data_IF_828419290540
#
_entry.id   IF_828419290540
#
_cell.length_a   1.000
_cell.length_b   1.000
_cell.length_c   1.000
_cell.angle_alpha   90.00
_cell.angle_beta   90.00
_cell.angle_gamma   90.00
#
_symmetry.space_group_name_H-M   'P 1'
#
loop_
_entity.id
_entity.type
_entity.pdbx_description
1 polymer ?
#
# COMPACT_ATOMS: atom_id res chain seq x y z
N UNK A 1 21.27 -69.27 12.60
CA UNK A 1 21.64 -67.93 12.52
C UNK A 1 20.39 -66.74 12.29
N UNK A 2 19.78 -66.34 12.99
CA UNK A 2 18.86 -65.42 12.31
C UNK A 2 19.60 -63.95 12.40
N UNK A 3 18.65 -63.02 11.59
CA UNK A 3 19.12 -62.02 10.95
C UNK A 3 18.30 -61.14 11.58
N UNK A 4 18.13 -60.50 12.77
CA UNK A 4 17.50 -59.22 12.97
C UNK A 4 17.52 -57.97 12.21
N UNK A 5 16.31 -57.70 11.12
CA UNK A 5 16.11 -56.56 10.86
C UNK A 5 15.77 -55.30 11.89
N UNK A 6 16.23 -53.86 12.16
CA UNK A 6 16.48 -53.28 12.54
C UNK A 6 15.58 -52.31 11.65
N UNK A 7 14.35 -52.21 11.38
CA UNK A 7 13.65 -51.10 10.75
C UNK A 7 13.99 -49.52 11.62
N UNK A 8 14.64 -48.59 11.44
CA UNK A 8 14.32 -47.23 11.56
C UNK A 8 12.94 -46.67 11.57
N UNK A 9 12.79 -46.22 12.88
CA UNK A 9 11.40 -45.71 13.06
C UNK A 9 11.32 -43.99 12.55
N UNK A 10 11.41 -43.66 11.58
CA UNK A 10 11.12 -41.87 10.79
C UNK A 10 10.49 -41.58 12.00
N UNK A 11 10.68 -40.65 13.04
CA UNK A 11 9.80 -40.06 14.09
C UNK A 11 9.74 -38.48 12.92
N UNK A 12 8.50 -38.35 12.12
CA UNK A 12 8.14 -37.05 11.94
C UNK A 12 7.73 -35.86 12.48
N UNK A 13 8.16 -35.14 12.95
CA UNK A 13 8.09 -34.25 13.93
C UNK A 13 7.60 -33.37 12.71
N UNK A 14 6.32 -33.16 12.64
CA UNK A 14 4.83 -31.95 12.19
C UNK A 14 5.47 -30.70 13.25
N UNK A 15 6.11 -29.76 12.84
CA UNK A 15 6.21 -28.87 13.47
C UNK A 15 4.20 -28.09 13.12
N UNK A 16 3.53 -28.01 13.80
CA UNK A 16 2.53 -27.23 13.92
C UNK A 16 2.66 -26.40 13.46
N UNK A 17 2.98 -24.86 12.57
CA UNK A 17 2.93 -23.71 12.54
C UNK A 17 2.24 -23.20 12.46
N UNK A 18 1.55 -22.54 13.80
CA UNK A 18 0.59 -21.82 14.18
C UNK A 18 0.54 -20.62 13.23
N UNK A 19 -0.37 -20.28 13.02
CA UNK A 19 -0.72 -19.39 11.95
C UNK A 19 -0.93 -18.22 13.13
N UNK A 20 0.04 -17.18 13.29
CA UNK A 20 0.21 -15.58 13.96
C UNK A 20 -0.84 -15.80 13.76
N UNK A 21 -1.96 -15.36 14.83
CA UNK A 21 -3.35 -14.45 14.17
C UNK A 21 -3.18 -13.25 14.63
N UNK A 22 -3.57 -11.95 13.82
CA UNK A 22 -3.11 -10.66 14.00
C UNK A 22 -4.84 -10.21 14.38
N UNK A 23 -4.21 -8.56 14.94
CA UNK A 23 -5.62 -7.53 14.49
C UNK A 23 -5.18 -7.02 13.09
N UNK A 24 -6.74 -7.18 12.37
CA UNK A 24 -6.51 -6.16 11.33
C UNK A 24 -7.13 -5.31 10.58
N UNK A 25 -7.24 -4.44 9.80
CA UNK A 25 -8.05 -3.44 9.21
C UNK A 25 -8.63 -3.91 7.87
N UNK A 26 -9.53 -3.72 7.52
CA UNK A 26 -10.62 -4.01 6.16
C UNK A 26 -11.47 -3.33 5.54
N UNK A 27 -11.88 -2.44 4.91
CA UNK A 27 -10.70 -2.51 3.65
C UNK A 27 -9.36 -1.94 4.38
N UNK A 28 -8.13 -2.01 2.93
CA UNK A 28 -7.43 -1.43 2.73
C UNK A 28 -6.88 -0.55 2.27
N UNK A 29 -8.04 0.10 1.43
CA UNK A 29 -8.33 1.17 0.42
C UNK A 29 -10.01 1.13 0.29
N UNK A 30 -10.09 2.74 -0.16
CA UNK A 30 -11.40 3.26 0.31
C UNK A 30 -11.96 4.63 -0.91
N UNK A 31 -12.57 4.42 -1.92
CA UNK A 31 -12.72 5.86 -2.34
C UNK A 31 -14.35 6.50 -1.95
N UNK A 32 -14.44 7.73 -1.45
CA UNK A 32 -15.74 8.40 -0.62
C UNK A 32 -15.92 9.19 -1.78
N UNK A 33 -16.82 9.80 -1.79
CA UNK A 33 -17.49 10.85 -2.42
C UNK A 33 -17.34 12.34 -1.61
N UNK A 34 -16.78 13.30 -2.43
CA UNK A 34 -16.64 14.61 -0.92
C UNK A 34 -18.00 15.10 -0.25
N UNK A 35 -19.21 14.88 -1.12
CA UNK A 35 -20.47 14.99 -0.51
C UNK A 35 -21.32 13.93 -0.55
N UNK A 36 -22.86 14.19 0.37
CA UNK A 36 -23.64 13.23 -0.18
C UNK A 36 -23.36 11.98 1.10
N UNK A 37 -24.55 11.04 1.08
CA UNK A 37 -24.26 10.01 1.40
C UNK A 37 -22.82 9.10 1.44
N UNK A 38 -22.39 9.00 0.16
CA UNK A 38 -21.47 8.43 -0.48
C UNK A 38 -19.99 9.04 0.40
N UNK A 39 -20.14 10.04 1.30
CA UNK A 39 -18.97 10.80 1.91
C UNK A 39 -18.64 10.11 3.56
N UNK A 40 -18.84 9.16 3.67
CA UNK A 40 -18.91 8.07 4.64
C UNK A 40 -18.15 6.93 4.57
N UNK A 41 -17.68 6.41 4.45
CA UNK A 41 -17.36 4.77 4.59
C UNK A 41 -16.79 4.28 5.83
N UNK A 42 -17.18 2.68 5.81
CA UNK A 42 -16.63 1.52 7.46
C UNK A 42 -15.69 1.05 7.33
N UNK A 43 -14.98 0.71 7.75
CA UNK A 43 -14.05 0.12 8.12
C UNK A 43 -14.18 -1.07 9.19
N UNK A 44 -13.62 -1.92 8.86
CA UNK A 44 -13.71 -3.28 10.01
C UNK A 44 -12.30 -3.61 10.52
N UNK A 45 -12.26 -3.34 11.90
CA UNK A 45 -11.15 -3.79 12.75
C UNK A 45 -11.52 -5.34 13.04
N UNK A 46 -10.60 -6.05 13.07
CA UNK A 46 -10.81 -7.20 13.61
C UNK A 46 -9.46 -8.16 14.18
N UNK A 47 -10.29 -8.93 15.35
CA UNK A 47 -8.78 -9.45 16.45
C UNK A 47 -9.43 -10.57 16.61
N UNK A 48 -8.07 -11.51 15.38
CA UNK A 48 -8.08 -12.77 15.48
C UNK A 48 -7.14 -13.48 15.81
N UNK A 49 -6.87 -12.44 17.03
CA UNK A 49 -6.07 -13.46 17.82
C UNK A 49 -6.07 -13.75 19.55
N UNK A 50 -5.29 -14.80 20.29
CA UNK A 50 -6.22 -15.28 21.36
C UNK A 50 -6.61 -14.27 22.71
N UNK A 51 -5.79 -13.28 22.71
CA UNK A 51 -5.82 -12.35 23.48
C UNK A 51 -6.77 -11.02 23.20
N UNK A 52 -7.51 -10.30 24.08
CA UNK A 52 -8.44 -8.82 23.95
C UNK A 52 -6.87 -7.69 23.32
N UNK A 53 -7.42 -7.15 22.64
CA UNK A 53 -6.47 -5.76 21.69
C UNK A 53 -7.84 -4.46 21.81
N UNK A 54 -6.80 -3.68 22.24
CA UNK A 54 -7.18 -2.41 22.48
C UNK A 54 -6.54 -1.63 21.01
N UNK A 55 -7.17 -0.49 20.48
CA UNK A 55 -7.15 0.31 19.34
C UNK A 55 -7.28 1.68 19.15
N UNK A 56 -6.57 2.14 18.72
CA UNK A 56 -6.53 3.09 18.15
C UNK A 56 -6.85 3.56 16.41
N UNK A 57 -7.92 4.43 16.28
CA UNK A 57 -8.05 5.17 14.70
C UNK A 57 -7.42 6.58 14.46
N UNK A 58 -6.45 7.20 13.61
CA UNK A 58 -6.14 7.97 13.17
C UNK A 58 -6.14 8.19 11.69
N UNK A 59 -6.80 9.66 11.73
CA UNK A 59 -6.51 9.59 10.03
C UNK A 59 -5.08 10.86 10.13
N UNK A 60 -4.38 10.36 8.84
CA UNK A 60 -3.40 10.71 8.10
C UNK A 60 -3.30 12.25 6.92
N UNK A 61 -2.93 12.77 6.96
CA UNK A 61 -2.41 13.55 5.02
C UNK A 61 -1.13 12.18 4.89
N UNK A 62 -1.26 12.19 3.70
CA UNK A 62 -0.62 11.28 2.53
C UNK A 62 0.05 12.32 1.29
N UNK A 63 1.22 12.62 1.44
CA UNK A 63 2.14 13.30 0.59
C UNK A 63 3.46 12.00 0.49
N UNK A 64 3.53 12.34 -1.13
CA UNK A 64 4.53 11.21 -1.72
C UNK A 64 5.50 11.90 -2.58
N UNK A 65 6.59 11.80 -1.93
CA UNK A 65 7.55 12.85 -2.48
C UNK A 65 8.06 12.08 -4.18
N UNK A 66 8.69 12.98 -5.07
CA UNK A 66 9.41 12.52 -6.41
C UNK A 66 10.10 10.62 -6.28
N UNK A 67 10.56 10.35 -5.08
CA UNK A 67 11.61 9.24 -5.15
C UNK A 67 10.85 8.03 -4.04
N UNK A 68 9.19 8.51 -4.16
CA UNK A 68 8.61 7.93 -3.49
C UNK A 68 8.64 7.50 -1.97
N UNK A 69 9.31 8.41 -1.49
CA UNK A 69 9.07 8.71 -0.07
C UNK A 69 8.10 8.75 0.50
N UNK A 70 6.80 8.43 1.58
CA UNK A 70 6.02 8.82 1.90
C UNK A 70 5.72 9.52 3.23
N UNK A 71 5.02 10.55 3.42
CA UNK A 71 5.21 11.35 5.00
C UNK A 71 3.80 11.18 5.18
N UNK A 72 3.70 11.51 6.53
CA UNK A 72 2.09 11.37 6.90
C UNK A 72 2.46 12.33 8.25
N UNK A 73 1.01 13.69 8.51
CA UNK A 73 1.11 14.20 9.66
C UNK A 73 -0.42 13.81 10.03
N UNK A 74 -0.89 13.80 11.01
CA UNK A 74 -2.03 13.69 12.15
C UNK A 74 -3.31 15.16 11.61
N UNK A 75 -4.42 14.38 11.12
CA UNK A 75 -5.67 15.00 10.48
C UNK A 75 -6.60 15.05 11.44
N UNK A 76 -6.93 16.27 12.20
CA UNK A 76 -8.05 16.47 13.15
C UNK A 76 -9.56 17.02 12.72
N UNK A 77 -9.48 17.25 11.84
CA UNK A 77 -10.72 18.71 11.43
C UNK A 77 -11.48 18.06 10.03
N UNK A 78 -10.92 17.27 9.18
CA UNK A 78 -11.30 16.99 8.00
C UNK A 78 -12.09 15.57 8.02
N UNK A 79 -11.88 14.79 9.01
CA UNK A 79 -13.21 13.49 9.24
C UNK A 79 -13.52 13.19 11.11
N UNK A 80 -14.70 12.77 10.28
CA UNK A 80 -15.18 12.55 11.88
C UNK A 80 -15.08 10.75 12.17
N UNK A 81 -14.40 10.24 12.89
CA UNK A 81 -14.12 8.59 13.18
C UNK A 81 -15.44 8.20 14.08
N UNK A 82 -15.98 7.30 14.16
CA UNK A 82 -16.78 6.85 15.41
C UNK A 82 -16.95 5.25 15.17
N UNK A 83 -16.38 4.61 16.10
CA UNK A 83 -15.91 4.79 17.24
C UNK A 83 -14.22 4.93 17.17
N UNK A 84 -13.69 6.31 17.71
CA UNK A 84 -11.73 6.59 17.11
C UNK A 84 -10.91 5.66 17.73
N UNK A 85 -11.79 4.74 18.89
CA UNK A 85 -11.01 3.71 19.86
C UNK A 85 -11.32 3.23 20.45
N UNK A 86 -11.05 1.64 20.68
CA UNK A 86 -11.74 0.43 21.63
C UNK A 86 -10.96 -0.29 21.73
N UNK A 87 -11.81 -1.55 22.54
CA UNK A 87 -11.31 -2.54 22.51
C UNK A 87 -12.06 -3.85 22.22
N UNK A 88 -11.52 -5.07 21.28
CA UNK A 88 -12.06 -5.85 20.67
C UNK A 88 -11.87 -7.42 21.71
N UNK A 89 -12.58 -8.07 21.72
CA UNK A 89 -12.23 -9.68 22.17
C UNK A 89 -11.75 -10.23 21.39
N UNK A 90 -11.29 -11.76 21.67
CA UNK A 90 -10.77 -12.32 20.43
C UNK A 90 -11.92 -13.18 19.94
N UNK A 91 -11.44 -12.97 18.26
CA UNK A 91 -12.11 -13.85 17.55
C UNK A 91 -14.02 -12.43 17.10
N UNK A 92 -13.21 -11.80 17.87
CA UNK A 92 -14.23 -10.28 17.49
C UNK A 92 -14.16 -9.44 16.80
N UNK A 93 -15.17 -8.58 16.38
CA UNK A 93 -14.62 -7.28 15.23
C UNK A 93 -15.77 -6.01 15.89
N UNK A 94 -15.03 -4.77 15.19
CA UNK A 94 -16.01 -3.63 15.63
C UNK A 94 -15.92 -2.53 14.39
N UNK A 95 -17.06 -2.03 13.96
CA UNK A 95 -17.01 -1.31 12.82
C UNK A 95 -16.48 0.12 13.20
N UNK A 96 -15.54 0.50 12.46
CA UNK A 96 -15.25 2.67 12.80
C UNK A 96 -15.51 2.98 11.28
N UNK A 97 -16.43 3.86 11.54
CA UNK A 97 -17.12 4.52 10.60
C UNK A 97 -16.30 5.92 10.16
N UNK A 98 -15.81 6.23 9.07
CA UNK A 98 -14.90 7.51 8.82
C UNK A 98 -15.93 8.24 7.70
N UNK A 99 -15.87 9.18 8.37
CA UNK A 99 -17.05 10.41 7.48
C UNK A 99 -16.50 12.12 7.10
N UNK A 100 -16.11 11.77 5.61
CA UNK A 100 -15.93 12.85 5.32
C UNK A 100 -16.25 14.27 5.62
N UNK A 101 -15.59 15.65 6.18
CA UNK A 101 -15.94 16.72 6.14
C UNK A 101 -15.59 18.00 5.74
N UNK A 102 -14.35 17.87 4.87
CA UNK A 102 -13.87 19.03 4.32
C UNK A 102 -14.47 19.31 3.16
N UNK A 103 -13.43 19.69 1.97
CA UNK A 103 -14.29 20.65 0.91
C UNK A 103 -15.48 19.39 0.53
N UNK A 104 -16.45 20.40 -0.05
CA UNK A 104 -17.25 19.37 -0.98
C UNK A 104 -17.46 19.29 -2.46
N UNK A 105 -16.91 20.35 -2.68
CA UNK A 105 -16.35 20.37 -4.13
C UNK A 105 -14.80 20.42 -4.29
N UNK A 106 -14.06 19.67 -3.94
CA UNK A 106 -12.28 19.80 -4.37
C UNK A 106 -12.31 19.44 -5.87
N UNK A 107 -11.33 20.44 -6.24
CA UNK A 107 -10.94 20.07 -8.01
C UNK A 107 -10.21 18.94 -8.10
N UNK A 108 -9.13 18.71 -7.43
CA UNK A 108 -8.63 17.01 -7.65
C UNK A 108 -8.91 16.25 -6.34
N UNK A 109 -8.41 14.79 -6.50
CA UNK A 109 -8.64 14.09 -5.33
C UNK A 109 -7.83 13.86 -4.77
N UNK A 110 -8.21 13.84 -3.29
CA UNK A 110 -7.38 13.99 -2.16
C UNK A 110 -7.13 12.95 -1.78
N UNK A 111 -6.19 12.83 -1.25
CA UNK A 111 -5.62 11.52 -0.41
C UNK A 111 -5.28 11.65 0.77
N UNK A 112 -5.71 10.68 1.87
CA UNK A 112 -5.19 10.00 3.21
C UNK A 112 -4.66 9.26 3.60
N UNK A 113 -4.52 8.89 4.81
CA UNK A 113 -4.57 7.20 5.15
C UNK A 113 -5.14 7.03 6.53
N UNK A 114 -5.82 6.24 6.61
CA UNK A 114 -6.11 6.09 7.69
C UNK A 114 -5.16 4.62 8.57
N UNK A 115 -5.13 4.76 10.00
CA UNK A 115 -3.84 4.70 11.01
C UNK A 115 -5.19 3.89 11.88
N UNK A 116 -4.20 2.13 11.69
CA UNK A 116 -5.14 1.54 12.60
C UNK A 116 -3.77 1.47 13.57
N UNK A 117 -3.90 1.43 14.99
CA UNK A 117 -2.62 1.40 16.15
C UNK A 117 -3.13 0.13 17.05
N UNK A 118 -2.68 -1.24 17.12
CA UNK A 118 -2.89 -1.57 18.12
C UNK A 118 -2.03 -0.99 19.63
N UNK A 119 -2.62 -0.86 20.62
CA UNK A 119 -2.48 -0.31 21.74
C UNK A 119 -1.67 -1.15 22.54
N UNK A 120 -0.37 -1.14 23.65
CA UNK A 120 -0.42 -1.77 24.41
C UNK A 120 -1.05 -1.88 25.32
N UNK A 121 -1.47 -3.03 25.83
CA UNK A 121 -1.85 -3.46 27.28
C UNK A 121 -1.29 -3.49 28.25
N UNK A 122 -1.20 -2.74 29.03
CA UNK A 122 -0.49 -2.84 30.68
C UNK A 122 -0.87 -4.05 31.49
N UNK A 123 -0.38 -4.97 31.05
CA UNK A 123 -0.37 -6.51 32.15
C UNK A 123 0.75 -6.21 33.01
N UNK A 124 0.59 -6.49 34.09
CA UNK A 124 2.03 -6.49 35.43
C UNK A 124 2.58 -7.80 34.68
N UNK A 125 3.78 -7.33 34.43
CA UNK A 125 4.72 -8.09 34.51
C UNK A 125 4.58 -9.45 35.14
N UNK A 126 4.71 -10.80 34.76
CA UNK A 126 4.49 -11.78 35.06
C UNK A 126 6.52 -12.27 35.23
N UNK A 127 6.86 -12.14 36.34
CA UNK A 127 8.29 -12.00 36.91
C UNK A 127 9.09 -13.22 36.42
N UNK A 128 9.02 -13.73 35.44
CA UNK A 128 10.21 -14.81 34.90
C UNK A 128 10.17 -14.95 33.52
N UNK A 129 9.81 -14.31 32.19
CA UNK A 129 9.87 -14.40 30.85
C UNK A 129 10.45 -13.42 30.24
N UNK A 130 11.27 -13.40 29.36
CA UNK A 130 11.28 -11.79 28.41
C UNK A 130 10.58 -12.38 27.22
N UNK A 131 9.41 -11.58 26.75
CA UNK A 131 8.20 -11.42 26.20
C UNK A 131 8.75 -10.42 25.32
N UNK A 132 8.46 -11.33 23.92
CA UNK A 132 8.51 -9.86 22.98
C UNK A 132 7.31 -9.40 22.47
N UNK A 133 6.94 -7.91 22.69
CA UNK A 133 5.55 -7.68 22.53
C UNK A 133 5.74 -7.75 20.82
N UNK A 134 4.91 -7.65 19.52
CA UNK A 134 4.77 -7.03 18.30
C UNK A 134 3.49 -6.53 18.39
N UNK A 135 3.49 -4.92 18.47
CA UNK A 135 2.33 -4.09 18.02
C UNK A 135 2.26 -3.59 16.54
N UNK A 136 1.18 -4.17 16.14
CA UNK A 136 0.47 -4.14 15.03
C UNK A 136 0.07 -2.83 14.49
N UNK A 137 0.22 -2.16 12.99
CA UNK A 137 -0.03 -0.79 12.64
C UNK A 137 -0.03 -1.37 11.25
N UNK A 138 -1.78 -0.66 10.94
CA UNK A 138 -1.90 -1.00 9.68
C UNK A 138 -2.31 0.64 8.84
N UNK A 139 -1.38 1.12 8.02
CA UNK A 139 -2.20 2.42 6.98
C UNK A 139 -2.94 1.77 5.68
N UNK A 140 -4.01 1.67 5.96
CA UNK A 140 -5.32 2.08 4.80
C UNK A 140 -4.90 3.30 4.15
N UNK A 141 -5.71 3.32 3.06
CA UNK A 141 -5.72 4.34 2.35
C UNK A 141 -7.03 5.07 2.14
N UNK A 142 -7.35 6.35 2.12
CA UNK A 142 -8.96 7.22 2.13
C UNK A 142 -8.65 7.49 0.66
N UNK A 143 -9.29 7.74 -0.31
CA UNK A 143 -9.21 8.73 -0.95
C UNK A 143 -10.57 9.82 -1.55
N UNK A 144 -10.77 11.10 -1.44
CA UNK A 144 -11.86 11.55 -1.58
C UNK A 144 -11.50 12.31 -3.13
N UNK A 145 -13.00 11.56 -3.83
CA UNK A 145 -12.98 11.73 -4.96
C UNK A 145 -13.72 12.86 -5.68
N UNK A 146 -13.77 13.61 -6.70
CA UNK A 146 -14.69 14.31 -7.50
C UNK A 146 -15.22 13.29 -8.39
N UNK A 147 -16.45 13.17 -8.77
CA UNK A 147 -17.07 12.45 -9.79
C UNK A 147 -16.82 12.57 -11.38
N UNK A 148 -15.97 13.57 -11.71
CA UNK A 148 -15.35 13.04 -12.52
C UNK A 148 -13.88 13.52 -13.06
N UNK A 149 -13.37 12.78 -11.97
CA UNK A 149 -11.59 12.82 -11.61
C UNK A 149 -11.21 11.60 -12.25
N UNK A 150 -10.16 12.02 -13.58
CA UNK A 150 -9.93 10.93 -13.38
C UNK A 150 -7.89 11.04 -13.50
N UNK A 151 -7.56 10.05 -13.63
CA UNK A 151 -5.97 9.81 -14.13
C UNK A 151 -5.51 10.25 -15.28
N UNK A 152 -4.43 10.98 -15.57
CA UNK A 152 -3.12 11.24 -16.51
C UNK A 152 -2.07 11.27 -16.55
N UNK A 153 -1.53 10.24 -17.08
CA UNK A 153 -0.13 10.22 -16.78
C UNK A 153 0.52 10.01 -17.78
N UNK A 154 1.93 11.07 -18.02
CA UNK A 154 2.70 11.12 -19.06
C UNK A 154 4.18 10.58 -18.49
N UNK A 155 5.06 10.10 -19.40
CA UNK A 155 6.62 9.95 -19.02
C UNK A 155 7.15 11.05 -19.67
N UNK A 156 7.53 12.22 -18.87
CA UNK A 156 8.41 13.15 -19.60
C UNK A 156 9.73 13.52 -19.76
N UNK A 157 10.29 11.89 -18.65
CA UNK A 157 11.89 11.59 -19.02
C UNK A 157 12.16 10.38 -19.12
N UNK A 158 12.81 9.67 -19.80
CA UNK A 158 13.66 8.64 -19.71
C UNK A 158 15.35 8.50 -20.36
N UNK A 159 15.99 8.87 -19.28
CA UNK A 159 17.53 8.71 -19.47
C UNK A 159 18.33 7.76 -18.83
N UNK A 160 19.32 7.57 -19.82
CA UNK A 160 20.33 6.66 -18.73
C UNK A 160 21.13 7.51 -18.01
N UNK A 161 21.11 6.99 -16.88
CA UNK A 161 22.11 7.40 -15.70
C UNK A 161 23.31 6.86 -15.63
N UNK A 162 23.24 5.59 -15.57
CA UNK A 162 24.23 4.23 -15.75
C UNK A 162 24.09 3.14 -16.73
N UNK A 163 25.52 2.40 -16.82
CA UNK A 163 25.67 1.47 -17.57
C UNK A 163 23.88 0.20 -17.36
N UNK A 164 23.10 -0.07 -18.25
CA UNK A 164 21.49 -0.35 -18.30
C UNK A 164 20.81 0.39 -17.49
N UNK A 165 20.82 1.20 -16.54
CA UNK A 165 20.22 2.13 -15.60
C UNK A 165 19.58 2.90 -16.04
N UNK A 166 18.26 3.18 -15.91
CA UNK A 166 17.41 4.52 -16.57
C UNK A 166 16.83 5.10 -15.21
N UNK A 167 16.60 6.28 -15.53
CA UNK A 167 15.60 7.21 -14.61
C UNK A 167 14.17 7.77 -15.65
N UNK A 168 13.30 7.36 -15.17
CA UNK A 168 11.89 7.81 -15.80
C UNK A 168 11.24 8.48 -14.53
N UNK A 169 10.95 9.56 -15.35
CA UNK A 169 10.08 10.56 -14.58
C UNK A 169 8.41 10.40 -15.16
N UNK A 170 7.69 10.15 -14.44
CA UNK A 170 6.26 10.02 -14.49
C UNK A 170 5.80 11.47 -13.87
N UNK A 171 4.57 11.84 -14.52
CA UNK A 171 3.39 12.66 -14.50
C UNK A 171 2.28 12.26 -14.36
N UNK A 172 1.56 12.42 -13.06
CA UNK A 172 0.16 12.44 -13.45
C UNK A 172 -0.11 14.02 -13.44
N UNK A 173 -0.97 14.63 -14.74
CA UNK A 173 -1.56 15.32 -15.07
C UNK A 173 -2.95 15.17 -14.77
N UNK A 174 -3.52 14.51 -14.17
CA UNK A 174 -5.06 14.35 -14.38
C UNK A 174 -5.77 14.47 -12.87
N UNK A 175 -6.50 14.63 -12.32
CA UNK A 175 -7.51 14.76 -11.40
C UNK A 175 -7.93 13.39 -10.32
N UNK A 176 -6.93 12.36 -10.94
CA UNK A 176 -6.89 11.44 -9.97
C UNK A 176 -5.78 10.62 -9.79
N UNK A 177 -5.75 9.68 -8.57
CA UNK A 177 -4.50 8.79 -8.36
C UNK A 177 -4.55 7.58 -9.57
N UNK A 178 -3.73 7.14 -9.67
CA UNK A 178 -3.51 5.97 -10.82
C UNK A 178 -2.60 4.55 -9.75
N UNK A 179 -2.83 4.09 -9.88
CA UNK A 179 -2.19 3.01 -9.56
C UNK A 179 -1.75 2.03 -10.47
N UNK A 180 -0.13 1.83 -10.78
CA UNK A 180 0.36 1.33 -11.45
C UNK A 180 -0.02 -0.62 -11.01
N UNK A 181 -1.45 -0.86 -11.56
CA UNK A 181 -1.31 -2.33 -11.76
C UNK A 181 -1.03 -3.18 -13.28
N UNK A 182 -0.01 -3.73 -13.54
CA UNK A 182 0.48 -4.85 -14.47
C UNK A 182 1.09 -3.87 -15.94
N UNK A 183 1.71 -2.65 -14.99
CA UNK A 183 2.45 -1.45 -15.26
C UNK A 183 3.12 -2.58 -17.19
N UNK A 184 2.91 -1.69 -18.28
CA UNK A 184 3.36 -1.95 -20.05
C UNK A 184 4.19 -0.46 -20.14
N UNK A 185 5.59 -0.67 -20.74
CA UNK A 185 6.18 -0.08 -20.93
C UNK A 185 6.79 -0.25 -22.11
N UNK A 186 6.78 0.83 -23.35
CA UNK A 186 6.86 0.66 -24.41
C UNK A 186 8.09 1.92 -24.70
N UNK A 187 9.08 1.41 -25.00
CA UNK A 187 10.17 2.85 -25.90
C UNK A 187 10.90 3.05 -26.92
N UNK A 188 10.40 4.11 -27.44
CA UNK A 188 10.94 4.31 -28.74
C UNK A 188 12.39 5.10 -29.02
N UNK A 189 13.03 4.58 -29.87
CA UNK A 189 14.54 5.12 -30.05
C UNK A 189 14.52 6.33 -30.62
N UNK A 190 15.88 6.91 -30.95
CA UNK A 190 16.30 8.00 -31.61
C UNK A 190 15.87 7.73 -33.26
N UNK A 191 15.96 6.50 -33.83
CA UNK A 191 15.27 6.07 -35.52
C UNK A 191 13.86 5.81 -35.38
N UNK A 192 13.04 5.83 -34.41
CA UNK A 192 11.64 5.84 -34.44
C UNK A 192 11.16 3.89 -34.26
N UNK A 193 12.25 3.55 -33.77
CA UNK A 193 11.67 2.43 -33.67
C UNK A 193 11.48 1.76 -32.30
N UNK A 194 10.13 1.19 -32.09
CA UNK A 194 9.54 1.01 -30.65
C UNK A 194 9.52 -0.64 -30.51
N UNK A 195 10.11 -0.89 -28.90
CA UNK A 195 10.39 -1.96 -28.04
C UNK A 195 9.51 -1.68 -27.09
N UNK A 196 8.97 -2.90 -26.65
CA UNK A 196 7.76 -3.72 -25.54
C UNK A 196 9.11 -4.03 -24.75
N UNK A 197 9.14 -3.03 -23.28
CA UNK A 197 9.84 -3.79 -22.42
C UNK A 197 9.16 -4.88 -21.65
N UNK A 198 10.23 -5.67 -21.44
CA UNK A 198 9.56 -6.90 -20.96
C UNK A 198 9.40 -7.17 -19.51
N UNK A 199 8.25 -7.81 -18.61
CA UNK A 199 8.11 -7.72 -17.29
C UNK A 199 8.84 -7.27 -16.26
N UNK A 200 10.14 -7.98 -15.94
CA UNK A 200 11.10 -7.96 -15.06
C UNK A 200 11.53 -7.02 -14.99
N UNK A 201 12.21 -5.72 -15.55
CA UNK A 201 12.42 -4.46 -15.22
C UNK A 201 11.32 -3.51 -14.51
N UNK A 202 10.16 -3.73 -15.24
CA UNK A 202 8.75 -3.04 -14.89
C UNK A 202 8.22 -3.46 -13.26
N UNK A 203 8.68 -4.46 -12.24
CA UNK A 203 8.42 -5.08 -10.94
C UNK A 203 8.81 -3.46 -9.68
N UNK A 204 9.59 -3.01 -10.25
CA UNK A 204 9.77 -1.65 -9.33
C UNK A 204 8.96 -0.87 -9.47
N UNK A 205 8.25 -0.37 -10.98
CA UNK A 205 6.84 0.51 -10.44
C UNK A 205 6.03 -0.35 -10.34
N UNK A 206 5.46 -1.83 -10.44
CA UNK A 206 4.44 -2.67 -9.76
C UNK A 206 3.58 -2.31 -8.97
N UNK A 207 2.65 -1.93 -8.49
CA UNK A 207 2.02 -1.78 -8.08
C UNK A 207 2.34 -0.19 -6.68
N UNK A 208 3.23 0.25 -7.76
CA UNK A 208 2.97 1.74 -6.85
C UNK A 208 1.65 2.64 -7.18
N UNK A 209 1.61 4.03 -6.56
CA UNK A 209 1.00 4.77 -7.43
C UNK A 209 1.17 6.07 -7.32
N UNK A 210 0.66 6.87 -8.17
CA UNK A 210 0.95 8.05 -8.76
C UNK A 210 -0.29 9.08 -8.44
N UNK A 211 0.18 9.90 -7.32
CA UNK A 211 -1.59 10.78 -6.56
C UNK A 211 -1.80 11.94 -8.18
N UNK A 212 -2.93 12.60 -7.45
CA UNK A 212 -3.44 13.57 -8.50
C UNK A 212 -2.31 14.41 -8.53
N UNK A 213 -2.01 14.92 -9.63
CA UNK A 213 -1.16 16.28 -9.86
C UNK A 213 0.61 15.75 -9.31
N UNK A 214 0.78 14.46 -9.28
CA UNK A 214 2.21 14.28 -8.59
C UNK A 214 3.38 14.00 -9.18
N UNK A 215 4.55 13.95 -9.24
CA UNK A 215 5.24 13.34 -9.81
C UNK A 215 6.25 12.34 -9.30
N UNK A 216 6.27 11.25 -10.20
CA UNK A 216 7.33 10.31 -9.69
C UNK A 216 8.46 9.66 -10.50
N UNK A 217 9.18 8.93 -9.34
CA UNK A 217 10.68 8.99 -10.04
C UNK A 217 10.91 7.28 -9.53
N UNK A 218 11.48 6.79 -10.81
CA UNK A 218 11.40 5.36 -10.91
C UNK A 218 12.77 5.25 -11.57
N UNK A 219 14.02 4.30 -11.02
CA UNK A 219 15.08 4.06 -11.79
C UNK A 219 14.93 2.34 -12.08
N UNK A 220 15.18 2.25 -13.34
CA UNK A 220 14.89 0.91 -14.23
C UNK A 220 15.89 0.39 -14.63
N UNK A 221 16.62 -0.69 -14.54
CA UNK A 221 17.50 -1.75 -14.91
C UNK A 221 16.96 -2.56 -15.82
N UNK A 222 17.24 -2.06 -17.51
CA UNK A 222 16.75 -2.77 -18.70
C UNK A 222 17.90 -3.44 -19.34
N UNK A 223 17.97 -4.54 -19.88
CA UNK A 223 18.45 -5.50 -20.46
C UNK A 223 19.32 -4.50 -20.97
N UNK A 224 20.89 -5.58 -21.78
CA UNK A 224 21.85 -4.80 -22.72
C UNK A 224 21.73 -4.30 -23.50
N UNK A 225 20.69 -5.09 -24.21
CA UNK A 225 19.69 -3.87 -25.87
C UNK A 225 19.23 -2.82 -25.74
N UNK A 226 18.87 -2.27 -25.22
CA UNK A 226 18.90 -0.75 -24.74
C UNK A 226 20.13 0.10 -24.20
N UNK A 227 20.37 0.35 -25.30
CA UNK A 227 21.32 1.10 -25.74
C UNK A 227 21.74 2.68 -25.78
N UNK A 228 20.32 2.77 -26.40
CA UNK A 228 19.96 4.46 -26.49
C UNK A 228 20.64 5.31 -25.18
N UNK A 229 20.92 6.84 -24.98
CA UNK A 229 21.30 7.63 -23.58
C UNK A 229 19.76 8.10 -23.79
N UNK A 230 18.64 8.21 -24.50
CA UNK A 230 17.09 8.38 -24.16
C UNK A 230 16.49 7.74 -25.21
N UNK A 231 15.35 7.51 -24.75
CA UNK A 231 14.03 6.87 -25.33
C UNK A 231 12.69 7.87 -24.97
N UNK A 232 11.69 8.11 -26.42
CA UNK A 232 10.27 8.17 -25.58
C UNK A 232 9.80 6.87 -25.42
N UNK A 233 9.06 7.60 -24.00
CA UNK A 233 8.34 6.16 -23.50
C UNK A 233 7.12 6.09 -23.24
N UNK A 234 6.10 5.48 -23.64
CA UNK A 234 4.99 5.26 -23.17
C UNK A 234 4.86 4.70 -22.39
N UNK A 235 3.87 4.64 -21.01
CA UNK A 235 3.51 4.06 -20.12
C UNK A 235 1.96 3.43 -19.92
N UNK A 236 1.68 2.65 -19.57
CA UNK A 236 0.39 1.88 -19.86
C UNK A 236 0.27 1.10 -18.25
N UNK A 237 -0.94 1.52 -17.72
CA UNK A 237 -1.30 0.47 -16.60
C UNK A 237 -3.22 0.56 -16.81
N UNK A 238 -3.33 -1.37 -15.55
CA UNK A 238 -4.24 -1.18 -15.56
C UNK A 238 -5.43 -0.30 -14.49
N UNK A 239 -6.75 -0.07 -14.44
CA UNK A 239 -7.01 0.93 -13.60
C UNK A 239 -7.39 -0.15 -12.24
#
# INVERSE_FOLDING_TARGET
>A
MLRKNFLPAIVVLMFAAGTAQAFTLTPMSVTCDPKGSGSGKSFRVENESSNRVDFQITMLTREIAEDGRETNQPVTNLFTLFPPQGTIEPGQSQTVRVVWKGDKNPADELCFRIEAVELPINRAPEKSKAEIKVLLRYLGAIYVRPKNAKPKLQVTGFTRTATNTYLMVVVNAGTAHQPLKDPGLTLTDTQGRSTKVPPEPLGVIAGQNILAKHTRQFVLALPPEYQDDRYEAKLTAQE
#
